data_IF_934935788664
#
_entry.id   IF_934935788664
#
_cell.length_a   1.000
_cell.length_b   1.000
_cell.length_c   1.000
_cell.angle_alpha   90.00
_cell.angle_beta   90.00
_cell.angle_gamma   90.00
#
_symmetry.space_group_name_H-M   'P 1'
#
loop_
_entity.id
_entity.type
_entity.pdbx_description
1 polymer ?
#
# COMPACT_ATOMS: atom_id res chain seq x y z
N UNK A 1 41.92 70.56 5.18
CA UNK A 1 42.36 69.78 4.21
C UNK A 1 41.49 68.73 3.67
N UNK A 2 41.55 68.83 2.68
CA UNK A 2 40.72 67.50 1.78
C UNK A 2 41.25 66.00 1.60
N UNK A 3 40.74 65.23 2.38
CA UNK A 3 40.59 63.81 1.95
C UNK A 3 39.30 63.15 1.53
N UNK A 4 39.02 62.95 0.74
CA UNK A 4 37.41 62.32 0.32
C UNK A 4 38.53 60.90 -0.15
N UNK A 5 38.15 59.79 0.84
CA UNK A 5 38.27 58.65 0.93
C UNK A 5 37.39 57.96 -0.39
N UNK A 6 37.29 57.86 -1.75
CA UNK A 6 36.09 56.84 -1.87
C UNK A 6 36.09 55.37 -1.42
N UNK A 7 34.75 55.39 -0.13
CA UNK A 7 34.56 53.54 -0.07
C UNK A 7 33.20 52.94 -0.87
N UNK A 8 33.84 52.10 -1.76
CA UNK A 8 32.90 51.43 -2.53
C UNK A 8 31.70 50.66 -1.83
N UNK A 9 30.44 51.32 -3.04
CA UNK A 9 29.14 50.84 -2.49
C UNK A 9 29.13 49.15 -2.87
N UNK A 10 29.35 48.42 -1.86
CA UNK A 10 28.87 47.03 -2.13
C UNK A 10 27.42 46.65 -1.70
N UNK A 11 26.49 46.76 -2.66
CA UNK A 11 25.27 46.00 -2.91
C UNK A 11 25.28 44.52 -2.73
N UNK A 12 25.36 44.17 -1.84
CA UNK A 12 24.97 42.74 -1.51
C UNK A 12 23.86 42.45 -2.25
N UNK A 13 23.47 42.13 -3.58
CA UNK A 13 22.63 41.49 -4.66
C UNK A 13 22.75 40.27 -3.43
N UNK A 14 21.67 39.92 -2.66
CA UNK A 14 21.14 38.71 -2.15
C UNK A 14 20.56 37.59 -3.27
N UNK A 15 21.00 36.97 -3.74
CA UNK A 15 20.79 35.83 -4.28
C UNK A 15 19.87 35.13 -3.95
N UNK A 16 18.92 35.58 -4.06
CA UNK A 16 17.68 34.58 -3.45
C UNK A 16 17.99 33.27 -4.28
N UNK A 17 18.24 32.28 -3.98
CA UNK A 17 18.38 30.87 -3.98
C UNK A 17 17.13 30.17 -4.18
N UNK A 18 16.44 29.90 -4.83
CA UNK A 18 15.22 29.60 -4.71
C UNK A 18 15.26 27.74 -3.94
N UNK A 19 15.38 27.73 -3.00
CA UNK A 19 14.91 26.18 -2.36
C UNK A 19 14.64 25.38 -3.39
N UNK A 20 14.53 24.20 -3.57
CA UNK A 20 13.79 23.07 -4.44
C UNK A 20 12.94 23.11 -3.67
N UNK A 21 11.59 22.99 -4.33
CA UNK A 21 10.35 22.47 -3.32
C UNK A 21 10.54 21.60 -3.33
N UNK A 22 10.72 21.22 -1.73
CA UNK A 22 10.55 19.92 -1.12
C UNK A 22 9.51 18.86 -1.70
N UNK A 23 9.02 18.32 -2.97
CA UNK A 23 8.07 16.93 -2.90
C UNK A 23 7.44 16.68 -1.90
N UNK A 24 6.59 17.01 -1.24
CA UNK A 24 6.20 15.95 0.02
C UNK A 24 5.58 15.16 -0.06
N UNK A 25 6.95 14.05 0.87
CA UNK A 25 6.88 12.78 0.98
C UNK A 25 5.30 12.50 1.07
N UNK A 26 5.28 11.21 0.11
CA UNK A 26 4.33 10.60 0.19
C UNK A 26 4.16 9.66 1.29
N UNK A 27 3.67 10.19 2.48
CA UNK A 27 3.50 9.43 3.67
C UNK A 27 2.79 7.56 3.16
N UNK A 28 3.47 6.76 2.89
CA UNK A 28 2.56 5.97 2.88
C UNK A 28 1.02 5.40 3.98
N UNK A 29 -0.13 5.14 3.11
CA UNK A 29 -1.07 5.72 4.37
C UNK A 29 -1.02 4.24 4.80
N UNK A 30 -0.64 3.64 5.72
CA UNK A 30 -0.84 2.33 6.90
C UNK A 30 -2.43 2.23 7.11
N UNK A 31 -2.71 0.94 5.89
CA UNK A 31 -4.22 0.55 5.90
C UNK A 31 -4.21 -0.19 7.66
N UNK A 32 -5.74 0.15 8.24
CA UNK A 32 -6.19 0.19 8.96
C UNK A 32 -5.93 -1.72 9.74
N UNK A 33 -6.03 -1.94 10.88
CA UNK A 33 -5.80 -3.46 11.07
C UNK A 33 -7.28 -3.91 10.97
N UNK A 34 -8.83 -3.17 11.19
CA UNK A 34 -9.82 -3.89 10.52
C UNK A 34 -9.99 -3.76 8.87
N UNK A 35 -9.42 -2.91 8.16
CA UNK A 35 -9.63 -3.04 6.87
C UNK A 35 -8.54 -4.41 6.39
N UNK A 36 -7.51 -4.80 6.75
CA UNK A 36 -6.73 -5.83 7.06
C UNK A 36 -7.78 -7.21 7.13
N UNK A 37 -8.25 -7.21 8.15
CA UNK A 37 -9.24 -8.18 8.85
C UNK A 37 -9.99 -8.34 7.90
N UNK A 38 -10.64 -7.64 7.54
CA UNK A 38 -12.42 -7.45 6.37
C UNK A 38 -12.09 -7.54 4.88
N UNK A 39 -10.79 -7.08 4.19
CA UNK A 39 -10.41 -7.82 3.13
C UNK A 39 -9.73 -9.56 3.46
N UNK A 40 -9.11 -9.90 3.95
CA UNK A 40 -8.87 -11.31 4.57
C UNK A 40 -10.39 -12.17 4.74
N UNK A 41 -11.27 -11.68 5.43
CA UNK A 41 -12.53 -12.10 5.69
C UNK A 41 -12.84 -12.72 4.65
N UNK A 42 -13.23 -11.63 3.27
CA UNK A 42 -13.62 -11.56 2.04
C UNK A 42 -13.26 -12.38 1.03
N UNK A 43 -11.72 -12.47 1.39
CA UNK A 43 -10.86 -13.27 0.37
C UNK A 43 -11.43 -15.04 0.90
N UNK A 44 -11.08 -15.33 2.06
CA UNK A 44 -10.96 -16.87 2.17
C UNK A 44 -11.56 -17.30 3.28
N UNK A 45 -12.63 -15.90 4.25
CA UNK A 45 -12.98 -16.18 5.65
C UNK A 45 -11.56 -16.46 6.59
N UNK A 46 -10.76 -15.54 5.98
CA UNK A 46 -9.51 -15.75 6.63
C UNK A 46 -9.23 -16.98 7.05
N UNK A 47 -9.10 -18.09 6.25
CA UNK A 47 -8.37 -19.30 6.68
C UNK A 47 -6.80 -19.04 6.45
N UNK A 48 -6.25 -19.60 7.30
CA UNK A 48 -4.83 -20.07 7.51
C UNK A 48 -4.50 -21.02 8.01
N UNK A 49 -5.13 -22.30 7.13
CA UNK A 49 -4.71 -23.50 7.21
C UNK A 49 -4.97 -23.96 5.78
N UNK A 50 -5.50 -23.91 4.85
CA UNK A 50 -5.80 -24.27 3.42
C UNK A 50 -4.37 -24.40 3.07
N UNK A 51 -3.41 -23.31 3.25
CA UNK A 51 -1.90 -23.08 2.08
C UNK A 51 -2.77 -22.84 0.74
N UNK A 52 -2.65 -23.35 -0.40
CA UNK A 52 -2.63 -22.80 -1.44
C UNK A 52 -3.59 -23.22 -2.37
N UNK A 53 -4.27 -23.18 -3.17
CA UNK A 53 -5.20 -23.70 -3.95
C UNK A 53 -4.70 -23.47 -5.52
N UNK A 54 -4.37 -23.94 -6.22
CA UNK A 54 -3.34 -23.66 -7.45
C UNK A 54 -2.32 -22.40 -7.32
N UNK A 55 -2.37 -21.09 -7.91
CA UNK A 55 -1.48 -20.44 -7.60
C UNK A 55 -1.83 -19.06 -6.85
N UNK A 56 -3.06 -19.40 -6.09
CA UNK A 56 -3.73 -18.55 -4.81
C UNK A 56 -3.32 -19.01 -3.16
N UNK A 57 -3.00 -18.53 -2.50
CA UNK A 57 -2.12 -18.91 -1.44
C UNK A 57 -2.33 -18.03 -0.19
N UNK A 58 -2.87 -18.59 1.26
CA UNK A 58 -3.37 -17.96 1.99
C UNK A 58 -4.52 -17.26 2.95
N UNK A 59 -4.46 -16.75 3.54
CA UNK A 59 -5.98 -15.81 4.28
C UNK A 59 -5.90 -14.78 3.36
N UNK A 60 -5.07 -14.04 2.36
CA UNK A 60 -5.34 -13.25 1.77
C UNK A 60 -5.49 -13.64 0.00
N UNK A 61 -5.46 -15.01 -0.45
CA UNK A 61 -5.47 -15.40 -1.79
C UNK A 61 -4.78 -14.29 -2.31
N UNK A 62 -3.66 -14.66 -2.23
CA UNK A 62 -2.40 -13.83 -2.85
C UNK A 62 -1.39 -14.75 -4.14
N UNK A 63 -1.50 -14.06 -4.66
CA UNK A 63 -0.30 -14.88 -6.24
C UNK A 63 1.06 -14.32 -6.20
N UNK A 64 1.51 -15.16 -6.83
CA UNK A 64 3.14 -15.01 -6.61
C UNK A 64 3.39 -13.23 -7.15
N UNK A 65 2.50 -12.73 -8.61
CA UNK A 65 3.09 -12.18 -9.00
C UNK A 65 2.51 -10.81 -7.96
N UNK A 66 1.64 -11.22 -7.07
CA UNK A 66 1.10 -9.72 -6.16
C UNK A 66 1.88 -9.74 -4.72
N UNK A 67 2.54 -10.40 -4.69
CA UNK A 67 3.60 -10.87 -3.42
C UNK A 67 4.67 -10.02 -4.33
N UNK A 68 5.21 -10.39 -5.33
CA UNK A 68 6.66 -9.46 -5.87
C UNK A 68 6.38 -8.27 -6.14
N UNK A 69 4.90 -7.95 -6.23
CA UNK A 69 4.66 -6.24 -6.80
C UNK A 69 4.22 -5.79 -5.00
N UNK A 70 4.12 -6.26 -4.36
CA UNK A 70 4.40 -5.78 -2.62
C UNK A 70 5.26 -5.90 -2.14
N UNK A 71 6.88 -5.86 -3.00
CA UNK A 71 8.03 -5.54 -2.41
C UNK A 71 8.48 -6.96 -1.82
N UNK A 72 8.16 -8.22 -2.12
CA UNK A 72 8.94 -9.31 -1.34
C UNK A 72 8.87 -9.98 -0.12
N UNK A 73 7.95 -8.91 0.70
CA UNK A 73 8.25 -9.69 2.14
C UNK A 73 8.61 -10.95 2.49
N UNK A 74 9.08 -10.98 3.67
CA UNK A 74 9.41 -12.58 3.73
C UNK A 74 9.65 -12.74 5.24
N UNK A 75 9.50 -13.80 5.67
CA UNK A 75 9.61 -14.40 7.23
C UNK A 75 11.49 -14.72 7.55
N UNK A 76 11.55 -14.43 8.99
CA UNK A 76 12.60 -14.63 9.79
C UNK A 76 14.25 -14.33 8.64
N UNK A 77 14.21 -12.80 8.11
CA UNK A 77 15.43 -12.55 7.47
C UNK A 77 15.44 -12.67 6.13
N UNK A 78 14.41 -14.40 5.68
CA UNK A 78 14.98 -15.04 4.39
C UNK A 78 15.36 -14.28 2.89
N UNK A 79 15.94 -14.83 2.53
CA UNK A 79 16.40 -13.97 1.09
C UNK A 79 14.70 -14.36 -0.08
N UNK A 80 14.52 -12.88 -0.28
CA UNK A 80 13.00 -12.69 -0.92
C UNK A 80 13.44 -13.77 -2.40
N UNK A 81 14.54 -14.31 -2.68
CA UNK A 81 15.02 -15.28 -4.41
C UNK A 81 14.87 -17.23 -3.79
N UNK A 82 14.76 -17.04 -2.44
CA UNK A 82 14.69 -18.17 -1.83
C UNK A 82 13.64 -19.40 -2.38
N UNK A 83 14.10 -20.11 -2.43
CA UNK A 83 12.79 -21.43 -3.20
C UNK A 83 11.43 -21.47 -1.87
N UNK A 84 10.44 -21.45 -1.70
CA UNK A 84 9.27 -21.10 -1.24
C UNK A 84 9.50 -19.94 -0.49
N UNK A 85 9.90 -19.11 -0.49
CA UNK A 85 9.79 -17.28 0.29
C UNK A 85 8.31 -16.84 0.04
N UNK A 86 8.00 -17.13 -1.40
CA UNK A 86 6.73 -16.76 -1.29
C UNK A 86 5.43 -17.37 -0.56
N UNK A 87 5.37 -18.26 -0.81
CA UNK A 87 4.39 -19.41 -0.13
C UNK A 87 4.80 -19.69 1.14
N UNK A 88 5.93 -19.53 2.07
CA UNK A 88 5.68 -19.10 3.29
C UNK A 88 5.50 -18.30 3.77
N UNK A 89 5.61 -17.00 3.24
CA UNK A 89 5.29 -15.59 3.46
C UNK A 89 3.72 -15.42 3.38
N UNK A 90 2.90 -15.66 2.31
CA UNK A 90 1.37 -15.49 2.04
C UNK A 90 0.91 -16.25 2.83
N UNK A 91 1.30 -17.70 3.63
CA UNK A 91 0.45 -18.07 4.28
C UNK A 91 0.59 -18.00 6.07
N UNK A 92 1.61 -16.97 5.86
CA UNK A 92 1.56 -16.18 7.68
C UNK A 92 0.51 -14.79 7.76
N UNK A 93 -0.26 -14.94 8.66
CA UNK A 93 -1.21 -13.73 8.72
C UNK A 93 -0.63 -12.14 8.33
N UNK A 94 0.34 -12.35 8.86
CA UNK A 94 1.45 -10.97 8.80
C UNK A 94 2.28 -10.63 7.89
N UNK A 95 2.64 -11.53 7.81
CA UNK A 95 3.81 -11.76 6.42
C UNK A 95 2.73 -11.30 4.87
N UNK A 96 1.68 -11.64 4.84
CA UNK A 96 0.45 -11.72 4.08
C UNK A 96 0.40 -9.93 3.97
N UNK A 97 -0.37 -9.77 5.03
CA UNK A 97 -0.51 -8.48 5.45
C UNK A 97 0.42 -7.40 5.05
N UNK A 98 1.83 -7.50 5.61
CA UNK A 98 2.39 -6.84 4.47
C UNK A 98 2.81 -6.74 2.95
N UNK A 99 2.40 -7.95 2.48
CA UNK A 99 2.42 -8.07 0.92
C UNK A 99 1.34 -7.30 0.68
N UNK A 100 -0.05 -6.92 1.04
CA UNK A 100 -1.30 -6.32 0.83
C UNK A 100 -0.74 -4.77 0.73
N UNK A 101 -0.50 -4.41 2.50
CA UNK A 101 0.07 -3.18 2.67
C UNK A 101 1.03 -2.73 0.91
N UNK A 102 2.17 -3.58 0.97
CA UNK A 102 3.74 -2.87 -0.37
C UNK A 102 2.62 -3.03 -1.46
N UNK A 103 1.21 -3.98 -1.53
CA UNK A 103 0.46 -3.41 -3.06
C UNK A 103 0.09 -2.52 -3.47
N UNK A 104 -0.60 -2.22 -1.91
CA UNK A 104 -1.15 -0.70 -1.91
C UNK A 104 -0.37 0.78 -2.12
N UNK A 105 0.63 0.39 -1.56
CA UNK A 105 1.66 1.72 -1.84
C UNK A 105 2.22 1.57 -3.02
N UNK A 106 2.08 0.60 -3.96
CA UNK A 106 2.20 1.10 -5.36
C UNK A 106 1.22 1.07 -6.06
N UNK A 107 -0.29 0.69 -5.49
CA UNK A 107 -1.75 1.12 -6.68
C UNK A 107 -2.88 1.12 -6.29
N UNK A 108 -2.41 1.75 -4.45
CA UNK A 108 -3.53 2.82 -4.15
C UNK A 108 -3.79 4.41 -4.96
N UNK A 109 -5.45 3.96 -5.59
CA UNK A 109 -6.13 4.90 -6.28
C UNK A 109 -7.33 5.02 -5.86
N UNK A 110 -8.24 5.92 -6.23
CA UNK A 110 -9.97 6.28 -5.85
C UNK A 110 -10.27 5.10 -7.02
N UNK A 111 -11.00 4.46 -6.39
CA UNK A 111 -11.14 3.29 -7.48
C UNK A 111 -13.27 3.17 -7.70
N UNK A 112 -13.44 3.83 -6.44
CA UNK A 112 -15.37 3.83 -6.86
C UNK A 112 -15.81 5.47 -7.07
N UNK A 113 -14.68 6.41 -7.47
CA UNK A 113 -15.22 7.77 -7.58
C UNK A 113 -15.66 8.68 -6.87
N UNK A 114 -15.41 8.25 -5.56
CA UNK A 114 -16.07 9.01 -4.15
C UNK A 114 -15.16 10.09 -3.84
N UNK A 115 -13.59 10.54 -4.42
CA UNK A 115 -12.53 11.21 -4.39
C UNK A 115 -11.79 10.94 -2.83
N UNK A 116 -11.83 9.76 -2.56
CA UNK A 116 -11.21 9.39 -0.50
C UNK A 116 -10.42 8.12 -1.08
N UNK A 117 -9.52 8.14 -0.84
CA UNK A 117 -8.54 6.68 -0.84
C UNK A 117 -8.71 6.01 0.48
N UNK A 118 -8.93 5.14 0.41
CA UNK A 118 -10.23 4.14 1.84
C UNK A 118 -9.90 2.71 1.67
N UNK A 119 -10.52 2.07 2.65
CA UNK A 119 -10.80 0.72 2.81
C UNK A 119 -11.75 0.20 1.56
N UNK A 120 -12.36 0.95 1.19
CA UNK A 120 -13.15 0.42 -0.39
C UNK A 120 -12.95 0.39 -1.46
N UNK A 121 -11.44 1.06 -1.55
CA UNK A 121 -10.46 1.10 -2.57
C UNK A 121 -9.32 -0.12 -2.31
N UNK A 122 -9.13 -0.20 -1.33
CA UNK A 122 -8.56 -1.06 -0.98
C UNK A 122 -8.60 -3.19 -1.50
N UNK A 123 -10.13 -2.94 -0.58
CA UNK A 123 -10.52 -4.47 -1.46
C UNK A 123 -11.05 -4.36 -2.67
N UNK A 124 -10.98 -2.75 -3.67
CA UNK A 124 -11.73 -3.16 -5.21
C UNK A 124 -10.07 -3.62 -5.32
N UNK A 125 -9.02 -3.08 -5.21
CA UNK A 125 -7.50 -3.57 -5.70
C UNK A 125 -7.35 -4.94 -5.39
N UNK A 126 -7.46 -5.20 -4.40
CA UNK A 126 -6.93 -6.58 -3.86
C UNK A 126 -7.88 -7.86 -4.76
N UNK A 127 -9.10 -7.34 -4.81
CA UNK A 127 -9.68 -8.29 -5.62
C UNK A 127 -9.45 -8.29 -7.14
N UNK A 128 -9.58 -6.93 -7.59
CA UNK A 128 -9.49 -6.64 -9.41
C UNK A 128 -7.94 -6.35 -9.66
N UNK A 129 -7.02 -6.02 -8.80
CA UNK A 129 -5.78 -5.69 -9.61
C UNK A 129 -5.86 -4.34 -9.73
N UNK A 130 -4.96 -3.54 -9.38
CA UNK A 130 -4.54 -2.69 -9.95
C UNK A 130 -5.25 -1.56 -11.00
N UNK A 131 -4.85 -1.89 -12.35
CA UNK A 131 -5.66 -1.43 -12.92
C UNK A 131 -6.73 -1.55 -13.32
N UNK A 132 -7.56 -2.60 -12.97
CA UNK A 132 -8.89 -3.31 -12.82
C UNK A 132 -9.85 -2.93 -11.95
N UNK A 133 -9.34 -1.81 -10.27
CA UNK A 133 -10.78 -1.81 -9.58
C UNK A 133 -11.37 -1.20 -9.96
N UNK A 134 -11.91 -0.13 -10.46
CA UNK A 134 -12.88 0.45 -11.22
C UNK A 134 -14.04 -0.46 -11.61
N UNK A 135 -13.47 -2.09 -11.79
CA UNK A 135 -14.59 -2.91 -12.15
C UNK A 135 -15.76 -3.71 -10.94
N UNK A 136 -17.07 -4.19 -11.03
CA UNK A 136 -17.71 -4.37 -10.15
C UNK A 136 -16.78 -5.64 -9.28
N UNK A 137 -17.56 -5.44 -7.76
CA UNK A 137 -16.76 -7.01 -7.25
C UNK A 137 -17.83 -7.99 -7.20
N UNK A 138 -17.70 -9.35 -7.52
CA UNK A 138 -18.55 -10.27 -7.28
C UNK A 138 -19.64 -10.01 -5.71
N UNK A 139 -20.72 -9.99 -5.92
CA UNK A 139 -21.89 -9.63 -4.58
C UNK A 139 -21.67 -10.36 -3.08
N UNK A 140 -21.00 -11.94 -3.36
CA UNK A 140 -20.91 -12.62 -2.47
C UNK A 140 -19.25 -11.96 -1.64
N UNK A 141 -18.45 -11.72 -2.54
CA UNK A 141 -17.41 -10.79 -1.73
C UNK A 141 -17.35 -9.53 -1.43
N UNK A 142 -18.16 -8.64 -2.21
CA UNK A 142 -18.74 -7.42 -1.79
C UNK A 142 -19.35 -7.66 -0.11
N UNK A 143 -20.40 -8.02 0.05
CA UNK A 143 -21.01 -8.18 0.91
C UNK A 143 -20.44 -9.09 2.13
N UNK A 144 -19.39 -9.95 2.18
CA UNK A 144 -19.01 -10.23 3.06
C UNK A 144 -17.33 -9.07 3.76
N UNK A 145 -17.56 -8.35 2.91
CA UNK A 145 -16.55 -6.98 2.80
C UNK A 145 -17.15 -6.12 4.35
N UNK A 146 -18.30 -5.64 3.29
CA UNK A 146 -19.17 -4.62 3.89
C UNK A 146 -19.92 -5.25 4.97
N UNK A 147 -20.26 -6.53 5.53
CA UNK A 147 -20.66 -6.93 6.35
C UNK A 147 -19.36 -6.98 7.92
N UNK A 148 -18.57 -7.33 7.56
CA UNK A 148 -17.05 -7.26 8.40
C UNK A 148 -16.70 -5.62 8.49
N UNK A 149 -16.73 -4.84 7.84
CA UNK A 149 -16.29 -3.26 8.07
C UNK A 149 -17.69 -2.46 8.79
N UNK A 150 -18.95 -2.94 8.99
CA UNK A 150 -20.13 -1.96 9.36
C UNK A 150 -20.11 -2.75 11.15
N UNK A 151 -19.12 -3.67 11.19
CA UNK A 151 -19.34 -4.80 12.13
C UNK A 151 -18.55 -4.25 13.19
N UNK A 152 -17.07 -3.93 12.60
CA UNK A 152 -15.75 -3.96 13.38
C UNK A 152 -14.76 -2.76 12.79
N UNK A 153 -15.57 -1.58 12.53
CA UNK A 153 -15.31 0.09 11.92
C UNK A 153 -15.67 1.15 12.72
N UNK A 154 -15.97 0.27 14.26
CA UNK A 154 -16.43 1.45 15.23
C UNK A 154 -15.48 1.86 16.37
#
# INVERSE_FOLDING_TARGET
MRAFVLLLVIACAYAQEAEPEAKAAVVPQQIPKTCFGCMCEAASECDTKTGCLGDVCGPFRITWGYWADGGKPTLNNESPNAEGAWTRCVNDPFCAANAVQGYMDRFAQDCNGDGVINCDDYVRIHYLGGYGCSGPLPPKYENAYKTCMTTFSG
#
